data_IF_299011147369
#
_entry.id   IF_299011147369
#
_cell.length_a   1.000
_cell.length_b   1.000
_cell.length_c   1.000
_cell.angle_alpha   90.00
_cell.angle_beta   90.00
_cell.angle_gamma   90.00
#
_symmetry.space_group_name_H-M   'P 1'
#
loop_
_entity.id
_entity.type
_entity.pdbx_description
1 polymer ?
#
# COMPACT_ATOMS: atom_id res chain seq x y z
N UNK A 1 -10.35 -9.76 -11.45
CA UNK A 1 -10.37 -8.88 -11.18
C UNK A 1 -10.63 -8.10 -9.50
N UNK A 2 -9.65 -7.47 -8.68
CA UNK A 2 -9.56 -6.85 -7.57
C UNK A 2 -10.92 -6.65 -7.27
N UNK A 3 -11.57 -7.62 -6.36
CA UNK A 3 -12.99 -7.10 -5.74
C UNK A 3 -13.12 -6.09 -4.69
N UNK A 4 -13.92 -5.35 -4.53
CA UNK A 4 -14.14 -3.83 -3.50
C UNK A 4 -14.02 -3.97 -2.41
N UNK A 5 -14.10 -5.55 -1.83
CA UNK A 5 -13.26 -5.68 -0.22
C UNK A 5 -12.09 -5.61 0.36
N UNK A 6 -11.26 -6.72 -0.97
CA UNK A 6 -9.85 -6.28 -1.03
C UNK A 6 -9.26 -4.79 -1.24
N UNK A 7 -9.77 -4.52 -2.35
CA UNK A 7 -9.02 -2.53 -2.46
C UNK A 7 -9.66 -1.77 -1.91
N UNK A 8 -10.85 -2.16 -0.82
CA UNK A 8 -10.95 -1.15 -0.08
C UNK A 8 -9.74 -1.56 1.30
N UNK A 9 -9.25 -2.62 1.63
CA UNK A 9 -8.18 -2.72 2.38
C UNK A 9 -6.70 -2.54 2.22
N UNK A 10 -6.81 -2.57 0.93
CA UNK A 10 -5.38 -2.17 0.31
C UNK A 10 -5.37 -0.45 0.26
N UNK A 11 -6.14 -0.28 0.43
CA UNK A 11 -6.13 1.66 0.12
C UNK A 11 -6.28 2.03 1.30
N UNK A 12 -6.59 1.55 2.36
CA UNK A 12 -7.02 1.79 4.07
C UNK A 12 -4.91 1.17 4.54
N UNK A 13 -4.05 -0.02 4.04
CA UNK A 13 -2.99 -0.42 4.65
C UNK A 13 -2.67 0.80 3.94
N UNK A 14 -2.49 0.79 2.82
CA UNK A 14 -1.90 2.33 1.93
C UNK A 14 -1.49 3.51 2.63
N UNK A 15 -2.95 4.21 3.12
CA UNK A 15 -3.55 5.41 3.68
C UNK A 15 -2.23 5.31 4.83
N UNK A 16 -2.40 4.27 6.04
CA UNK A 16 -1.96 4.03 7.21
C UNK A 16 -0.57 4.26 7.23
N UNK A 17 -0.25 2.87 5.90
CA UNK A 17 1.58 2.79 6.53
C UNK A 17 2.49 3.17 5.32
N UNK A 18 2.17 3.20 4.09
CA UNK A 18 3.13 3.34 3.06
C UNK A 18 3.70 4.89 3.15
N UNK A 19 5.20 4.71 3.15
CA UNK A 19 6.03 5.82 3.38
C UNK A 19 6.58 5.94 2.06
N UNK A 20 7.16 7.19 1.78
CA UNK A 20 7.59 7.18 -0.03
C UNK A 20 9.09 7.17 0.56
N UNK A 21 9.34 7.62 1.67
CA UNK A 21 10.80 7.35 2.20
C UNK A 21 11.72 6.23 1.99
N UNK A 22 10.90 5.23 2.15
CA UNK A 22 11.54 4.07 1.70
C UNK A 22 11.86 3.70 0.13
N UNK A 23 11.33 4.53 -0.60
CA UNK A 23 11.90 4.60 -2.38
C UNK A 23 12.66 5.11 -1.76
N UNK A 24 13.46 6.18 -1.29
CA UNK A 24 14.89 7.01 -1.22
C UNK A 24 16.13 6.58 -2.14
N UNK A 25 16.79 7.73 -1.72
CA UNK A 25 18.22 6.95 -2.44
C UNK A 25 19.02 6.22 -0.98
N UNK A 26 19.02 6.34 -0.05
CA UNK A 26 19.68 5.94 1.38
C UNK A 26 17.87 5.21 2.14
N UNK A 27 17.71 4.73 1.95
CA UNK A 27 16.97 3.83 3.03
C UNK A 27 17.81 3.40 4.25
N UNK A 28 17.20 3.82 5.50
CA UNK A 28 17.73 2.98 6.93
C UNK A 28 17.44 1.35 6.46
N UNK A 29 17.99 0.65 7.79
CA UNK A 29 17.65 -0.71 7.84
C UNK A 29 16.13 -0.60 8.89
N UNK A 30 15.79 0.13 9.16
CA UNK A 30 14.29 0.32 10.00
C UNK A 30 13.36 0.36 8.36
N UNK A 31 13.68 1.50 7.49
CA UNK A 31 12.26 1.32 6.32
C UNK A 31 12.64 -0.09 5.23
N UNK A 32 13.77 -0.57 5.24
CA UNK A 32 13.60 -1.83 4.58
C UNK A 32 12.99 -2.36 5.26
N UNK A 33 12.98 -2.71 6.60
CA UNK A 33 12.27 -3.79 7.37
C UNK A 33 10.65 -3.16 7.07
N UNK A 34 10.60 -2.02 7.18
CA UNK A 34 8.87 -1.36 6.85
C UNK A 34 8.45 -1.79 5.32
N UNK A 35 9.48 -1.71 4.60
CA UNK A 35 8.89 -1.72 3.08
C UNK A 35 8.81 -2.78 3.08
N UNK A 36 9.47 -3.97 3.83
CA UNK A 36 9.18 -5.56 3.18
C UNK A 36 8.20 -5.98 3.95
N UNK A 37 7.59 -5.59 5.71
CA UNK A 37 6.09 -5.87 5.87
C UNK A 37 5.41 -5.41 5.57
N UNK A 38 5.42 -4.32 4.54
CA UNK A 38 4.15 -3.51 3.66
C UNK A 38 3.89 -4.41 2.58
N UNK A 39 5.06 -4.67 1.68
CA UNK A 39 5.12 -5.72 1.06
C UNK A 39 4.48 -7.21 0.93
N UNK A 40 4.44 -7.79 1.65
CA UNK A 40 4.04 -9.24 2.49
C UNK A 40 2.33 -8.61 3.14
N UNK A 41 2.15 -7.56 3.58
CA UNK A 41 0.73 -7.54 3.88
C UNK A 41 -0.23 -6.81 2.64
N UNK A 42 0.89 -6.45 1.65
CA UNK A 42 -0.22 -6.19 0.19
C UNK A 42 -0.55 -7.19 -0.20
N UNK A 43 0.99 -8.49 -0.23
CA UNK A 43 0.78 -10.21 -1.31
C UNK A 43 -0.75 -10.45 -0.14
N UNK A 44 -0.76 -10.84 1.00
CA UNK A 44 -1.93 -11.38 1.86
C UNK A 44 -3.09 -10.81 1.13
N UNK A 45 -3.69 -9.83 1.14
CA UNK A 45 -4.63 -9.12 0.43
C UNK A 45 -5.10 -9.63 -0.97
N UNK A 46 -3.79 -9.60 -1.71
CA UNK A 46 -4.07 -9.61 -3.05
C UNK A 46 -4.40 -11.06 -3.11
N UNK A 47 -3.49 -12.51 -3.08
CA UNK A 47 -3.49 -13.63 -3.32
C UNK A 47 -3.95 -14.43 -2.68
N UNK A 48 -4.23 -14.32 -1.12
CA UNK A 48 -4.61 -15.00 -0.08
C UNK A 48 -6.11 -15.26 -0.16
N UNK A 49 -7.02 -15.79 0.19
CA UNK A 49 -8.56 -15.95 0.59
C UNK A 49 -8.33 -14.40 1.44
N UNK A 50 -9.68 -13.95 0.95
CA UNK A 50 -10.29 -13.60 1.79
C UNK A 50 -10.94 -13.54 3.10
N UNK A 51 -10.60 -13.06 4.21
CA UNK A 51 -11.16 -13.90 5.30
C UNK A 51 -12.25 -13.14 6.01
N UNK A 52 -13.08 -14.07 6.76
CA UNK A 52 -14.33 -12.98 6.98
C UNK A 52 -14.13 -11.57 8.32
N UNK A 53 -12.75 -11.80 8.42
CA UNK A 53 -12.23 -10.49 9.31
C UNK A 53 -11.07 -10.17 8.78
N UNK A 54 -10.27 -9.23 9.05
CA UNK A 54 -8.86 -9.01 9.11
C UNK A 54 -7.88 -9.68 9.87
N UNK A 55 -7.83 -10.09 11.01
CA UNK A 55 -8.09 -11.39 11.85
C UNK A 55 -7.09 -12.14 11.53
N UNK A 56 -8.03 -12.79 10.02
CA UNK A 56 -7.54 -14.38 9.70
C UNK A 56 -6.34 -14.12 8.51
N UNK A 57 -6.33 -12.92 8.33
CA UNK A 57 -4.39 -13.14 7.22
C UNK A 57 -3.57 -13.34 8.50
N UNK A 58 -2.78 -14.11 7.70
CA UNK A 58 -1.06 -14.67 8.88
C UNK A 58 -0.56 -14.84 7.78
N UNK A 59 0.74 -14.10 7.34
CA UNK A 59 1.77 -14.14 6.59
C UNK A 59 3.05 -14.98 7.04
N UNK A 60 2.41 -15.68 7.96
CA UNK A 60 3.45 -17.00 8.42
C UNK A 60 2.78 -18.12 8.50
N UNK A 61 1.33 -18.27 7.73
CA UNK A 61 1.01 -19.60 7.59
C UNK A 61 0.40 -19.30 5.83
N UNK A 62 1.48 -20.11 5.61
CA UNK A 62 0.53 -20.66 4.16
C UNK A 62 -0.85 -21.11 3.91
N UNK A 63 -1.67 -20.33 2.77
CA UNK A 63 -2.67 -20.60 3.17
C UNK A 63 -3.64 -21.17 1.91
N UNK A 64 -2.50 -21.57 1.44
CA UNK A 64 -3.32 -21.76 0.08
C UNK A 64 -2.92 -23.72 -0.12
N UNK A 65 -4.45 -24.24 0.36
CA UNK A 65 -4.73 -25.23 0.38
C UNK A 65 -4.75 -25.24 -1.49
N UNK A 66 -4.38 -24.58 -2.58
CA UNK A 66 -4.40 -24.93 -4.26
C UNK A 66 -2.90 -25.00 -4.18
N UNK A 67 -2.20 -25.34 -5.42
CA UNK A 67 -1.15 -25.64 -5.69
C UNK A 67 -0.44 -24.88 -6.18
N UNK A 68 -0.57 -23.53 -6.10
CA UNK A 68 0.23 -21.94 -6.78
C UNK A 68 1.25 -21.47 -5.25
N UNK A 69 1.39 -22.23 -4.13
CA UNK A 69 1.97 -22.17 -3.02
C UNK A 69 2.07 -20.28 -2.56
N UNK A 70 1.70 -20.31 -0.99
CA UNK A 70 1.76 -19.16 -0.46
C UNK A 70 2.89 -18.15 -0.63
N UNK A 71 2.57 -17.40 0.21
CA UNK A 71 3.73 -16.27 0.70
C UNK A 71 4.77 -17.02 1.28
N UNK A 72 6.06 -17.32 0.83
CA UNK A 72 7.19 -17.87 1.85
C UNK A 72 8.10 -16.93 1.53
N UNK A 73 8.91 -15.89 2.29
CA UNK A 73 9.61 -15.21 2.32
C UNK A 73 10.46 -15.73 4.22
N UNK A 74 11.65 -15.70 3.79
CA UNK A 74 12.73 -15.54 4.94
C UNK A 74 13.28 -14.21 5.32
N UNK A 75 13.22 -14.21 6.48
CA UNK A 75 13.63 -12.81 7.12
C UNK A 75 12.79 -11.47 7.15
N UNK A 76 11.41 -11.89 7.00
CA UNK A 76 10.52 -11.02 6.69
C UNK A 76 10.58 -10.11 8.79
N UNK A 77 9.88 -9.15 8.54
CA UNK A 77 9.27 -8.71 9.89
C UNK A 77 7.51 -9.18 9.84
N UNK A 78 7.31 -9.90 9.56
CA UNK A 78 6.01 -10.93 9.58
C UNK A 78 5.31 -10.27 10.73
N UNK A 79 6.19 -10.26 12.27
CA UNK A 79 5.11 -9.18 13.24
C UNK A 79 4.30 -7.75 13.22
N UNK A 80 5.22 -7.33 12.19
CA UNK A 80 4.93 -5.71 12.13
C UNK A 80 3.83 -5.88 10.94
N UNK A 81 3.76 -6.74 9.72
CA UNK A 81 3.10 -7.17 9.10
C UNK A 81 1.52 -7.33 9.47
N UNK A 82 1.56 -8.65 10.03
CA UNK A 82 0.34 -9.00 10.58
C UNK A 82 -0.26 -8.13 11.78
N UNK A 83 0.27 -7.55 12.40
CA UNK A 83 -0.40 -6.01 13.33
C UNK A 83 -0.88 -5.06 12.07
N UNK A 84 -0.56 -4.96 11.14
CA UNK A 84 -0.73 -3.84 10.25
C UNK A 84 -2.15 -4.49 9.73
N UNK A 85 -2.05 -5.77 9.14
CA UNK A 85 -3.25 -6.28 8.75
C UNK A 85 -4.22 -6.35 9.34
N UNK A 86 -4.31 -6.91 10.71
CA UNK A 86 -4.85 -6.91 12.18
C UNK A 86 -5.61 -5.52 12.23
N UNK A 87 -4.85 -4.26 12.18
CA UNK A 87 -5.07 -3.26 12.34
C UNK A 87 -6.82 -2.50 11.35
N UNK A 88 -6.54 -3.22 10.29
CA UNK A 88 -7.61 -3.12 9.05
C UNK A 88 -9.23 -3.06 9.17
N UNK A 89 -9.35 -1.91 9.43
CA UNK A 89 -10.87 -2.03 10.18
C UNK A 89 -11.87 -1.23 9.53
N UNK A 90 -11.45 -1.19 8.07
CA UNK A 90 -12.26 0.10 6.81
C UNK A 90 -12.49 1.51 6.59
N UNK A 91 -11.06 1.98 7.84
CA UNK A 91 -10.79 3.69 7.89
C UNK A 91 -10.23 3.91 7.04
N UNK A 92 -10.28 5.78 7.01
CA UNK A 92 -9.43 6.21 5.61
C UNK A 92 -8.81 5.35 5.02
N UNK A 93 -8.73 6.00 4.03
CA UNK A 93 -8.44 5.20 2.21
C UNK A 93 -7.29 6.26 0.96
N UNK A 94 -6.70 5.48 1.03
CA UNK A 94 -5.88 6.12 -0.22
C UNK A 94 -6.79 6.66 -1.56
N UNK A 95 -6.21 6.88 -2.43
CA UNK A 95 -6.83 7.14 -3.92
C UNK A 95 -5.95 6.29 -4.31
N UNK A 96 -6.74 5.29 -4.58
CA UNK A 96 -5.19 4.16 -5.34
C UNK A 96 -5.93 3.96 -6.34
N UNK A 97 -5.26 3.87 -7.42
CA UNK A 97 -5.56 3.21 -8.82
C UNK A 97 -5.54 2.16 -9.41
N UNK A 98 -5.66 0.68 -9.34
CA UNK A 98 -5.12 -0.36 -10.08
C UNK A 98 -4.82 -0.71 -10.75
N UNK A 99 -3.89 -1.09 -12.18
CA UNK A 99 -3.92 -1.57 -13.49
C UNK A 99 -3.28 -2.60 -13.69
N UNK A 100 -4.64 -3.60 -13.94
CA UNK A 100 -4.24 -4.76 -14.33
C UNK A 100 -4.51 -5.14 -15.77
N UNK A 101 -3.67 -6.10 -16.47
CA UNK A 101 -3.43 -6.51 -17.34
C UNK A 101 -3.57 -8.29 -17.56
N UNK A 102 -4.12 -8.93 -18.48
CA UNK A 102 -5.05 -10.39 -17.82
C UNK A 102 -3.63 -11.20 -17.95
N UNK A 103 -3.02 -11.68 -17.27
CA UNK A 103 -1.88 -12.72 -17.01
C UNK A 103 -0.52 -12.13 -16.49
N UNK A 104 -0.63 -10.52 -15.88
CA UNK A 104 0.13 -9.67 -15.80
C UNK A 104 0.01 -9.27 -13.85
N UNK A 105 1.52 -9.08 -12.90
CA UNK A 105 0.97 -8.36 -11.76
C UNK A 105 0.36 -7.17 -11.96
N UNK A 106 -0.54 -6.80 -10.85
CA UNK A 106 -1.20 -5.30 -10.91
C UNK A 106 -0.32 -4.61 -10.22
N UNK A 107 -0.25 -3.04 -11.21
CA UNK A 107 0.51 -2.18 -10.52
C UNK A 107 -0.35 -1.23 -10.14
N UNK A 108 0.16 -0.55 -8.62
CA UNK A 108 -0.98 0.57 -7.52
C UNK A 108 0.14 1.57 -7.64
N UNK A 109 -0.94 2.67 -8.02
CA UNK A 109 -0.37 4.12 -8.19
C UNK A 109 -1.47 4.88 -6.91
N UNK A 110 -0.51 5.53 -6.08
CA UNK A 110 -1.31 6.28 -5.25
C UNK A 110 -1.81 7.64 -6.68
N UNK A 111 -2.81 8.54 -6.23
CA UNK A 111 -3.45 9.47 -6.96
C UNK A 111 -3.31 10.82 -6.04
N UNK A 112 -2.50 11.96 -6.29
CA UNK A 112 -1.78 13.19 -5.46
C UNK A 112 -4.10 13.37 -5.03
N UNK A 113 -4.29 13.80 -4.38
CA UNK A 113 -5.49 14.06 -4.34
C UNK A 113 -5.70 16.08 -4.29
N UNK A 114 -7.08 15.80 -4.72
CA UNK A 114 -7.17 16.95 -5.53
C UNK A 114 -7.29 18.48 -4.69
N UNK A 115 -6.68 18.18 -3.51
CA UNK A 115 -6.39 19.38 -2.54
C UNK A 115 -4.60 19.47 -3.15
N UNK A 116 -3.81 18.72 -3.18
CA UNK A 116 -2.37 18.78 -3.49
C UNK A 116 -2.04 19.16 -4.54
N UNK A 117 -3.43 18.77 -5.92
CA UNK A 117 -3.26 19.56 -6.90
C UNK A 117 -3.59 21.13 -6.68
N UNK A 118 -4.33 21.65 -6.48
CA UNK A 118 -5.03 22.84 -5.94
C UNK A 118 -3.63 23.65 -5.26
N UNK A 119 -3.28 23.11 -4.05
CA UNK A 119 -1.92 23.98 -3.59
C UNK A 119 -0.75 24.21 -4.57
N UNK A 120 -0.63 22.75 -4.80
CA UNK A 120 0.90 23.12 -5.99
C UNK A 120 0.29 24.18 -7.17
N UNK A 121 -1.05 24.04 -7.52
CA UNK A 121 -1.60 25.18 -8.84
C UNK A 121 -1.37 26.55 -8.16
N UNK A 122 -1.63 26.87 -6.85
CA UNK A 122 -1.77 27.70 -6.33
C UNK A 122 -0.30 28.53 -5.94
N UNK A 123 0.40 27.32 -5.49
CA UNK A 123 1.89 27.68 -4.64
C UNK A 123 2.57 28.29 -5.97
N UNK A 124 2.37 27.79 -7.34
CA UNK A 124 3.12 28.03 -8.65
C UNK A 124 2.68 29.86 -9.18
N UNK A 125 0.95 29.64 -9.15
CA UNK A 125 0.72 30.95 -9.22
C UNK A 125 1.62 32.23 -8.64
N UNK A 126 1.67 31.72 -7.00
CA UNK A 126 1.94 33.17 -6.36
C UNK A 126 3.13 32.87 -6.42
N UNK A 127 3.94 31.94 -6.76
CA UNK A 127 5.50 32.21 -6.56
C UNK A 127 5.86 33.06 -8.34
N UNK A 128 5.04 32.86 -9.48
CA UNK A 128 4.92 33.85 -10.53
C UNK A 128 4.52 35.12 -10.46
N UNK A 129 3.16 34.82 -9.97
CA UNK A 129 3.15 36.84 -9.43
C UNK A 129 4.00 37.42 -8.56
N UNK A 130 4.91 36.64 -7.66
CA UNK A 130 6.03 37.57 -6.51
C UNK A 130 7.12 37.91 -7.43
N UNK A 131 7.58 36.95 -8.62
CA UNK A 131 7.98 37.52 -9.62
C UNK A 131 8.38 38.80 -10.36
N UNK A 132 7.37 38.75 -10.53
CA UNK A 132 6.58 40.01 -11.49
C UNK A 132 6.51 42.00 -10.88
N UNK A 133 6.42 41.66 -9.16
CA UNK A 133 6.32 42.51 -8.07
C UNK A 133 8.21 42.77 -7.50
N UNK A 134 9.03 42.29 -8.10
CA UNK A 134 10.35 42.82 -7.75
C UNK A 134 11.25 43.42 -8.54
#
# INVERSE_FOLDING_TARGET
MLGVTRANYLRELWARYYDPAWAGSNPSLQDDRAAEAFAAAVWEILYEDLPTTPMGWDVTVDGTENPVGGFWAEDLDAATANKWLHSLTGGPKADLRVFSVDGAQNYLVAVPEPATLVLLGLGGLCSFLGRRRA
#
